data_IF_327729856998
#
_entry.id   IF_327729856998
#
_cell.length_a   1.000
_cell.length_b   1.000
_cell.length_c   1.000
_cell.angle_alpha   90.00
_cell.angle_beta   90.00
_cell.angle_gamma   90.00
#
_symmetry.space_group_name_H-M   'P 1'
#
loop_
_entity.id
_entity.type
_entity.pdbx_description
1 polymer ?
#
# COMPACT_ATOMS: atom_id res chain seq x y z
N UNK A 1 -15.46 23.28 15.17
CA UNK A 1 -14.88 21.31 15.37
C UNK A 1 -15.88 20.62 14.44
N UNK A 2 -15.53 20.18 13.50
CA UNK A 2 -16.99 19.61 13.01
C UNK A 2 -17.38 18.18 13.18
N UNK A 3 -18.23 17.51 13.19
CA UNK A 3 -18.07 15.76 13.27
C UNK A 3 -17.12 15.05 12.78
N UNK A 4 -16.71 15.24 12.18
CA UNK A 4 -15.60 14.93 11.14
C UNK A 4 -14.52 14.90 12.43
N UNK A 5 -14.34 16.02 12.73
CA UNK A 5 -13.24 16.38 13.39
C UNK A 5 -13.13 16.12 15.00
N UNK A 6 -14.37 15.54 15.67
CA UNK A 6 -14.60 15.18 16.37
C UNK A 6 -14.05 13.26 16.38
N UNK A 7 -14.37 12.83 15.74
CA UNK A 7 -14.42 11.45 14.97
C UNK A 7 -12.78 11.18 14.94
N UNK A 8 -12.36 11.78 13.99
CA UNK A 8 -10.59 11.49 13.83
C UNK A 8 -9.83 11.66 15.27
N UNK A 9 -10.55 13.05 16.48
CA UNK A 9 -9.62 13.36 17.77
C UNK A 9 -9.82 11.54 18.53
N UNK A 10 -10.99 10.80 18.30
CA UNK A 10 -11.71 9.54 18.84
C UNK A 10 -10.19 8.73 18.16
N UNK A 11 -10.50 8.49 17.07
CA UNK A 11 -9.01 7.76 16.05
C UNK A 11 -8.07 7.68 16.65
N UNK A 12 -7.37 8.79 16.53
CA UNK A 12 -6.29 9.21 17.35
C UNK A 12 -6.50 8.95 18.62
N UNK A 13 -7.17 9.05 19.42
CA UNK A 13 -6.66 8.52 20.68
C UNK A 13 -6.80 7.01 21.07
N UNK A 14 -7.66 6.35 20.14
CA UNK A 14 -7.51 4.86 20.14
C UNK A 14 -6.24 4.49 19.27
N UNK A 15 -6.00 5.01 18.25
CA UNK A 15 -4.63 4.58 17.68
C UNK A 15 -3.34 4.64 19.04
N UNK A 16 -3.44 5.43 20.13
CA UNK A 16 -2.43 5.63 20.76
C UNK A 16 -2.57 4.93 22.05
N UNK A 17 -3.72 4.39 22.34
CA UNK A 17 -3.99 3.82 23.32
C UNK A 17 -3.57 2.05 23.08
N UNK A 18 -3.66 1.46 21.21
CA UNK A 18 -3.70 0.31 21.15
C UNK A 18 -2.03 0.48 21.15
N UNK A 19 -1.43 1.72 20.97
CA UNK A 19 0.41 2.00 20.95
C UNK A 19 0.64 1.08 22.21
N UNK A 20 0.33 1.92 23.58
CA UNK A 20 0.24 1.24 24.50
C UNK A 20 0.21 -0.22 24.82
N UNK A 21 -1.18 -0.48 24.64
CA UNK A 21 -1.23 -1.91 24.69
C UNK A 21 -0.39 -2.99 23.94
N UNK A 22 0.55 -2.43 22.44
CA UNK A 22 0.85 -3.53 21.93
C UNK A 22 2.81 -2.99 22.60
N UNK A 23 2.81 -2.05 23.22
CA UNK A 23 4.14 -2.10 23.77
C UNK A 23 4.27 -2.27 25.15
N UNK A 24 3.05 -3.03 25.72
CA UNK A 24 3.34 -3.46 26.86
C UNK A 24 2.63 -5.10 26.93
N UNK A 25 2.45 -5.42 25.65
CA UNK A 25 2.41 -6.48 25.41
C UNK A 25 1.01 -7.19 26.46
N UNK A 26 -0.01 -6.15 26.64
CA UNK A 26 -1.30 -6.75 27.32
C UNK A 26 -2.25 -7.86 26.63
N UNK A 27 -2.98 -8.39 27.34
CA UNK A 27 -3.91 -9.73 27.04
C UNK A 27 -4.35 -9.40 25.42
N UNK A 28 -4.38 -8.25 24.82
CA UNK A 28 -4.66 -7.99 23.43
C UNK A 28 -4.39 -7.47 22.79
N UNK A 29 -2.92 -7.29 23.10
CA UNK A 29 -1.98 -7.06 22.07
C UNK A 29 -1.79 -7.91 20.51
N UNK A 30 -2.73 -9.28 20.20
CA UNK A 30 -2.64 -9.63 19.09
C UNK A 30 -3.67 -9.23 18.53
N UNK A 31 -4.77 -8.91 18.45
CA UNK A 31 -5.59 -8.02 17.83
C UNK A 31 -5.20 -6.86 17.61
N UNK A 32 -4.56 -6.04 18.48
CA UNK A 32 -3.37 -5.08 17.86
C UNK A 32 -2.63 -5.04 16.33
N UNK A 33 -1.83 -5.99 17.21
CA UNK A 33 -0.89 -6.48 16.35
C UNK A 33 -1.85 -6.90 14.61
N UNK A 34 -2.70 -7.59 14.61
CA UNK A 34 -3.13 -8.27 13.60
C UNK A 34 -3.55 -7.09 12.90
N UNK A 35 -4.22 -5.97 13.53
CA UNK A 35 -4.67 -4.63 12.97
C UNK A 35 -3.68 -4.24 12.12
N UNK A 36 -2.31 -4.05 12.73
CA UNK A 36 -0.92 -3.78 12.50
C UNK A 36 -0.60 -4.36 11.00
N UNK A 37 -0.79 -5.39 10.68
CA UNK A 37 -0.37 -6.01 9.90
C UNK A 37 -1.18 -5.87 8.17
N UNK A 38 -2.33 -5.30 8.49
CA UNK A 38 -2.93 -4.73 7.21
C UNK A 38 -2.56 -4.10 6.41
N UNK A 39 -2.22 -2.48 6.95
CA UNK A 39 -1.76 -1.84 5.98
C UNK A 39 -0.80 -2.46 4.67
N UNK A 40 0.31 -2.91 5.50
CA UNK A 40 1.03 -3.59 4.67
C UNK A 40 0.77 -5.19 3.44
N UNK A 41 -0.01 -5.83 4.72
CA UNK A 41 -0.80 -6.43 3.77
C UNK A 41 -1.72 -6.18 2.50
N UNK A 42 -2.42 -5.14 2.85
CA UNK A 42 -3.04 -4.46 1.80
C UNK A 42 -1.96 -4.16 0.71
N UNK A 43 -0.48 -3.58 1.09
CA UNK A 43 0.47 -3.05 -0.27
C UNK A 43 0.47 -4.45 -0.92
N UNK A 44 0.71 -5.20 0.24
CA UNK A 44 1.36 -6.75 -1.03
C UNK A 44 0.08 -7.02 -1.56
N UNK A 45 -1.01 -7.29 -1.37
CA UNK A 45 -2.03 -7.24 -1.98
C UNK A 45 -1.94 -6.58 -3.98
N UNK A 46 -2.15 -5.02 -3.45
CA UNK A 46 -2.27 -4.17 -4.35
C UNK A 46 -0.78 -4.22 -5.55
N UNK A 47 0.51 -4.44 -5.31
CA UNK A 47 1.98 -5.19 -5.74
C UNK A 47 1.77 -6.34 -6.94
N UNK A 48 0.78 -7.08 -5.85
CA UNK A 48 0.67 -8.35 -6.88
C UNK A 48 -0.21 -8.84 -8.19
N UNK A 49 -1.24 -7.53 -7.45
CA UNK A 49 -2.69 -7.27 -8.82
C UNK A 49 -1.79 -6.61 -9.61
N UNK A 50 -0.67 -4.89 -9.56
CA UNK A 50 -0.20 -4.61 -10.65
C UNK A 50 0.69 -5.55 -10.61
N UNK A 51 1.40 -6.64 -10.53
CA UNK A 51 2.59 -7.07 -11.45
C UNK A 51 1.55 -8.27 -12.32
N UNK A 52 0.70 -8.51 -11.77
CA UNK A 52 -0.21 -9.47 -12.78
C UNK A 52 -0.82 -8.50 -14.21
N UNK A 53 -0.70 -7.54 -14.22
CA UNK A 53 -1.23 -6.28 -15.00
C UNK A 53 -0.13 -6.28 -15.61
N UNK A 54 1.41 -6.29 -15.20
CA UNK A 54 2.51 -6.14 -15.93
C UNK A 54 2.69 -7.32 -17.08
N UNK A 55 2.09 -8.11 -16.06
CA UNK A 55 2.63 -9.55 -16.44
C UNK A 55 1.31 -9.64 -18.09
N UNK A 56 0.20 -9.72 -17.79
CA UNK A 56 -0.53 -9.87 -18.97
C UNK A 56 -0.88 -8.61 -20.35
N UNK A 57 0.02 -7.61 -20.66
CA UNK A 57 0.61 -6.54 -21.13
C UNK A 57 1.62 -6.52 -21.81
N UNK A 58 2.82 -7.47 -21.44
CA UNK A 58 4.36 -6.63 -21.23
C UNK A 58 4.58 -8.40 -22.35
N UNK A 59 5.30 -7.98 -23.03
CA UNK A 59 5.68 -9.00 -24.16
C UNK A 59 7.29 -9.21 -23.90
N UNK A 60 8.23 -8.47 -23.24
CA UNK A 60 9.51 -8.18 -22.63
C UNK A 60 10.15 -9.36 -21.80
N UNK A 61 10.59 -9.99 -22.55
CA UNK A 61 11.69 -10.90 -21.47
C UNK A 61 11.67 -10.65 -20.30
N UNK A 62 12.80 -9.63 -19.98
CA UNK A 62 13.03 -8.65 -18.82
C UNK A 62 12.26 -8.49 -18.24
N UNK A 63 11.02 -7.54 -18.07
CA UNK A 63 9.30 -7.39 -17.92
C UNK A 63 9.36 -8.64 -16.88
N UNK A 64 8.92 -9.66 -17.71
CA UNK A 64 8.41 -10.71 -16.98
C UNK A 64 9.12 -11.24 -16.35
N UNK A 65 10.45 -11.25 -16.20
CA UNK A 65 11.28 -11.76 -15.49
C UNK A 65 11.46 -11.08 -14.21
N UNK A 66 11.35 -9.98 -14.48
CA UNK A 66 11.48 -9.11 -13.06
C UNK A 66 10.20 -9.36 -12.47
N UNK A 67 8.87 -9.12 -12.96
CA UNK A 67 7.78 -9.55 -12.64
C UNK A 67 7.56 -10.65 -11.93
N UNK A 68 8.23 -12.04 -12.18
CA UNK A 68 8.29 -13.34 -11.58
C UNK A 68 8.96 -13.55 -10.45
N UNK A 69 10.34 -12.52 -10.72
CA UNK A 69 11.17 -12.31 -8.93
C UNK A 69 10.12 -11.53 -7.96
N UNK A 70 9.53 -11.11 -8.33
CA UNK A 70 8.70 -9.94 -7.47
C UNK A 70 7.46 -10.83 -7.13
N UNK A 71 6.80 -11.34 -7.77
CA UNK A 71 5.71 -12.41 -7.01
C UNK A 71 6.63 -13.26 -6.05
N UNK A 72 7.89 -13.83 -6.38
CA UNK A 72 8.38 -14.83 -5.40
C UNK A 72 8.66 -14.13 -4.32
N UNK A 73 9.34 -13.13 -4.00
CA UNK A 73 9.73 -12.21 -3.46
C UNK A 73 8.19 -11.88 -2.29
N UNK A 74 7.20 -11.45 -3.19
CA UNK A 74 6.02 -10.98 -2.10
C UNK A 74 5.61 -12.15 -1.16
N UNK A 75 5.99 -13.19 -1.95
CA UNK A 75 5.56 -14.88 -1.33
C UNK A 75 5.72 -14.81 -0.17
N UNK A 76 7.63 -14.77 -0.02
CA UNK A 76 8.29 -14.69 1.10
C UNK A 76 8.00 -13.61 1.98
N UNK A 77 7.63 -12.68 1.75
CA UNK A 77 7.50 -11.01 2.78
C UNK A 77 6.20 -11.78 3.33
N UNK A 78 5.07 -12.27 2.89
CA UNK A 78 4.18 -12.68 3.41
C UNK A 78 4.23 -13.73 4.87
N UNK A 79 5.21 -14.95 4.09
CA UNK A 79 5.35 -15.73 5.75
C UNK A 79 6.44 -15.16 6.31
N UNK A 80 7.49 -13.93 6.41
CA UNK A 80 7.98 -13.06 7.06
C UNK A 80 7.16 -12.60 7.78
N UNK A 81 6.00 -11.91 7.41
CA UNK A 81 4.99 -10.76 7.83
C UNK A 81 4.29 -11.94 9.26
N UNK A 82 3.86 -12.91 8.46
CA UNK A 82 3.16 -13.82 9.48
C UNK A 82 3.64 -14.47 10.63
N UNK A 83 5.12 -14.71 10.50
CA UNK A 83 5.89 -15.00 11.53
C UNK A 83 6.34 -13.87 12.54
N UNK A 84 6.33 -12.63 12.42
CA UNK A 84 6.79 -11.46 13.15
C UNK A 84 6.13 -11.84 14.47
N UNK A 85 4.43 -11.87 14.18
CA UNK A 85 3.58 -12.45 15.35
C UNK A 85 4.06 -13.24 16.34
N UNK A 86 4.40 -14.43 15.80
CA UNK A 86 4.91 -15.77 16.53
C UNK A 86 6.67 -15.41 17.21
N UNK A 87 7.37 -14.21 16.60
CA UNK A 87 8.26 -13.88 17.09
C UNK A 87 8.15 -12.99 18.49
N UNK A 88 7.26 -12.29 18.24
CA UNK A 88 6.84 -11.18 19.32
C UNK A 88 6.43 -12.15 20.29
N UNK A 89 5.42 -13.15 20.42
CA UNK A 89 5.03 -13.80 21.22
C UNK A 89 6.01 -15.08 22.11
N UNK A 90 7.08 -15.07 21.43
CA UNK A 90 8.25 -15.91 21.69
C UNK A 90 9.24 -15.05 22.75
N UNK A 91 8.94 -13.47 22.36
CA UNK A 91 10.03 -12.84 22.78
C UNK A 91 11.43 -12.55 22.01
N UNK A 92 11.29 -12.77 20.90
CA UNK A 92 12.69 -12.83 20.50
C UNK A 92 12.74 -11.69 19.68
N UNK A 93 12.06 -10.40 18.93
CA UNK A 93 11.97 -9.12 18.88
C UNK A 93 10.90 -8.82 19.80
N UNK A 94 11.17 -7.24 20.05
CA UNK A 94 10.71 -6.49 20.47
C UNK A 94 9.18 -5.81 20.09
N UNK A 95 8.02 -4.89 20.46
CA UNK A 95 7.39 -4.37 19.86
C UNK A 95 7.83 -3.31 18.62
N UNK A 96 8.90 -2.38 18.78
CA UNK A 96 9.53 -1.61 18.21
C UNK A 96 10.45 -2.16 16.76
N UNK A 97 10.84 -3.20 17.04
CA UNK A 97 11.75 -3.97 15.93
C UNK A 97 10.69 -4.38 15.20
N UNK A 98 9.95 -5.09 15.53
CA UNK A 98 8.67 -5.69 14.77
C UNK A 98 7.85 -4.78 13.87
N UNK A 99 7.62 -3.25 14.52
CA UNK A 99 7.31 -2.85 13.81
C UNK A 99 7.87 -2.16 12.64
N UNK A 100 9.18 -1.77 12.69
CA UNK A 100 10.62 -1.43 12.22
C UNK A 100 10.52 -2.44 10.76
N UNK A 101 10.25 -3.98 10.85
CA UNK A 101 10.20 -5.30 10.33
C UNK A 101 9.13 -5.16 9.43
N UNK A 102 8.34 -4.01 9.66
CA UNK A 102 6.85 -4.19 9.11
C UNK A 102 6.94 -2.82 8.15
N UNK A 103 7.54 -1.81 8.58
CA UNK A 103 8.29 -0.52 7.55
C UNK A 103 9.59 -0.82 6.60
N UNK A 104 10.27 -1.75 7.26
CA UNK A 104 11.33 -2.54 6.15
C UNK A 104 10.39 -2.90 5.17
N UNK A 105 9.88 -3.68 4.80
CA UNK A 105 8.51 -4.57 3.92
C UNK A 105 8.16 -4.07 3.05
N UNK A 106 7.32 -2.52 3.99
CA UNK A 106 6.39 -2.32 2.90
C UNK A 106 7.50 -1.33 2.05
N UNK A 107 8.27 -0.38 2.72
CA UNK A 107 8.93 0.28 1.41
C UNK A 107 9.57 -0.74 0.12
N UNK A 108 10.16 -1.76 1.01
CA UNK A 108 11.50 -2.66 0.08
C UNK A 108 10.08 -2.82 -1.42
N UNK A 109 8.88 -3.36 -1.10
CA UNK A 109 7.49 -3.77 -1.68
C UNK A 109 7.22 -2.81 -2.67
N UNK A 110 7.85 -1.38 -2.13
CA UNK A 110 7.31 -0.12 -2.86
C UNK A 110 8.23 -0.25 -4.05
N UNK A 111 9.78 0.12 -3.45
CA UNK A 111 10.93 -0.06 -4.42
C UNK A 111 10.95 -0.80 -5.42
N UNK A 112 10.43 -2.31 -5.34
CA UNK A 112 10.13 -3.18 -6.21
C UNK A 112 9.49 -3.12 -7.27
N UNK A 113 8.26 -2.44 -7.08
CA UNK A 113 6.80 -2.16 -7.63
C UNK A 113 7.47 -1.14 -8.62
N UNK A 114 7.72 0.06 -8.12
CA UNK A 114 8.40 1.25 -8.86
C UNK A 114 9.41 1.07 -10.11
N UNK A 115 10.23 0.21 -9.58
CA UNK A 115 11.01 -0.33 -10.77
C UNK A 115 10.78 -1.11 -11.52
N UNK A 116 9.23 -1.86 -11.07
CA UNK A 116 8.79 -3.30 -11.98
C UNK A 116 8.04 -1.96 -13.36
N UNK A 117 7.20 -1.23 -12.34
CA UNK A 117 6.62 0.38 -13.40
C UNK A 117 7.26 0.78 -14.43
N UNK A 118 8.56 1.28 -14.33
CA UNK A 118 9.73 1.60 -14.88
C UNK A 118 10.04 0.93 -16.01
N UNK A 119 10.56 -0.27 -15.69
CA UNK A 119 11.00 -1.42 -16.44
C UNK A 119 9.94 -1.43 -17.82
N UNK A 120 8.57 -1.95 -17.23
CA UNK A 120 7.57 -2.31 -18.07
C UNK A 120 6.97 -0.99 -18.68
N UNK A 121 7.11 0.56 -18.25
CA UNK A 121 6.83 1.70 -19.14
C UNK A 121 8.42 1.26 -20.31
N UNK A 122 9.36 1.31 -19.95
CA UNK A 122 10.32 1.93 -20.90
C UNK A 122 10.66 0.61 -21.95
N UNK A 123 10.31 -0.80 -21.42
CA UNK A 123 10.19 -1.34 -22.59
C UNK A 123 8.47 -1.46 -23.70
N UNK A 124 7.80 -0.59 -23.35
CA UNK A 124 6.42 -0.55 -24.22
C UNK A 124 7.04 0.51 -25.21
N UNK A 125 7.71 0.47 -26.29
CA UNK A 125 8.07 1.65 -27.33
C UNK A 125 7.26 2.00 -28.06
N UNK A 126 5.95 1.67 -28.06
CA UNK A 126 4.80 2.40 -28.84
C UNK A 126 4.50 3.95 -28.21
N UNK A 127 4.10 4.82 -29.58
CA UNK A 127 3.96 6.16 -29.25
C UNK A 127 2.87 5.74 -27.59
N UNK A 128 1.99 5.39 -27.23
CA UNK A 128 1.45 5.31 -25.96
C UNK A 128 2.57 5.37 -25.19
N UNK A 129 3.21 4.49 -25.19
CA UNK A 129 3.88 3.78 -24.42
C UNK A 129 5.12 4.55 -23.69
N UNK A 130 5.97 5.91 -25.09
CA UNK A 130 6.27 6.67 -24.56
C UNK A 130 6.05 7.78 -23.87
N UNK A 131 4.78 7.90 -24.17
CA UNK A 131 3.92 9.26 -23.33
C UNK A 131 3.38 8.59 -22.24
N UNK A 132 3.49 7.29 -21.78
CA UNK A 132 3.14 6.79 -20.24
C UNK A 132 4.31 7.18 -19.61
N UNK A 133 5.40 6.61 -20.57
CA UNK A 133 6.80 6.98 -19.68
C UNK A 133 7.59 8.32 -19.62
N UNK A 134 7.09 9.42 -20.71
CA UNK A 134 7.34 10.34 -20.29
C UNK A 134 6.71 11.38 -19.33
N UNK A 135 5.29 10.46 -19.07
CA UNK A 135 4.57 11.17 -18.07
C UNK A 135 5.05 10.81 -16.38
N UNK A 136 5.46 9.26 -16.35
CA UNK A 136 5.98 9.10 -15.20
C UNK A 136 7.52 9.91 -14.70
N UNK A 137 8.10 9.68 -15.91
CA UNK A 137 9.61 10.51 -15.43
C UNK A 137 10.04 11.94 -15.36
N UNK A 138 8.73 13.02 -15.82
CA UNK A 138 8.12 13.68 -14.95
C UNK A 138 7.84 13.91 -13.65
N UNK A 139 7.17 12.89 -12.96
CA UNK A 139 6.70 13.10 -12.31
C UNK A 139 5.71 14.04 -11.97
N UNK A 140 4.83 14.06 -13.34
CA UNK A 140 3.42 14.79 -13.61
C UNK A 140 2.24 13.58 -12.91
N UNK A 141 1.87 13.40 -11.36
CA UNK A 141 1.06 13.18 -11.19
C UNK A 141 -0.27 13.58 -11.24
N UNK A 142 -1.05 13.47 -11.73
CA UNK A 142 -2.53 13.99 -11.36
C UNK A 142 -2.79 14.14 -10.19
N UNK A 143 -3.72 14.96 -9.36
CA UNK A 143 -3.99 15.19 -7.67
C UNK A 143 -4.16 13.52 -7.42
N UNK A 144 -4.29 13.56 -6.90
CA UNK A 144 -4.96 11.85 -6.35
C UNK A 144 -6.13 12.33 -5.94
N UNK A 145 -7.50 11.47 -5.72
CA UNK A 145 -8.71 11.31 -5.40
C UNK A 145 -8.28 10.56 -3.67
N UNK A 146 -9.17 11.30 -2.21
CA UNK A 146 -9.49 10.83 -1.60
C UNK A 146 -9.44 9.33 -1.33
N UNK A 147 -9.96 8.67 -2.21
CA UNK A 147 -10.37 7.43 -2.59
C UNK A 147 -8.91 6.30 -3.05
N UNK A 148 -7.96 7.00 -3.48
CA UNK A 148 -6.72 6.45 -4.05
C UNK A 148 -5.18 6.61 -2.95
N UNK A 149 -5.92 7.77 -1.70
CA UNK A 149 -4.55 8.04 -1.00
C UNK A 149 -4.82 6.68 0.26
N UNK A 150 -5.91 6.79 0.77
CA UNK A 150 -6.68 6.21 1.84
C UNK A 150 -6.49 4.68 1.40
N UNK A 151 -6.44 3.88 2.68
CA UNK A 151 -6.47 2.16 3.02
C UNK A 151 -7.93 1.78 2.77
N UNK A 152 -8.10 0.81 2.20
CA UNK A 152 -9.47 0.17 2.45
C UNK A 152 -10.13 -0.25 3.95
N UNK A 153 -9.00 -1.11 4.74
CA UNK A 153 -9.09 -1.80 5.73
C UNK A 153 -9.39 -3.11 5.31
N UNK A 154 -8.87 -3.57 3.41
CA UNK A 154 -8.98 -4.58 3.51
C UNK A 154 -8.18 -5.80 2.54
N UNK A 155 -7.36 -6.67 2.85
CA UNK A 155 -6.46 -7.62 1.72
C UNK A 155 -6.60 -8.98 1.54
N UNK A 156 -5.77 -9.78 0.68
CA UNK A 156 -6.10 -10.98 0.18
C UNK A 156 -4.78 -12.01 0.36
N UNK A 157 -5.55 -12.80 1.09
CA UNK A 157 -4.06 -14.05 0.91
C UNK A 157 -4.83 -15.06 1.07
N UNK A 158 -4.08 -15.65 -0.55
CA UNK A 158 -4.56 -17.08 -1.29
C UNK A 158 -6.09 -17.28 -1.46
N UNK A 159 -7.25 -16.74 -2.03
CA UNK A 159 -8.06 -16.24 -2.47
C UNK A 159 -9.18 -15.73 -0.76
N UNK A 160 -8.74 -15.69 0.45
CA UNK A 160 -9.33 -15.50 1.39
C UNK A 160 -9.07 -14.23 1.16
N UNK A 161 -10.62 -12.86 2.04
CA UNK A 161 -10.15 -11.42 1.82
C UNK A 161 -10.44 -11.26 3.46
N UNK A 162 -9.60 -10.66 4.01
CA UNK A 162 -9.35 -10.18 5.24
C UNK A 162 -9.51 -8.76 5.72
N UNK A 163 -9.80 -8.54 6.91
CA UNK A 163 -10.65 -7.11 6.80
C UNK A 163 -9.97 -6.33 8.25
N UNK A 164 -9.11 -5.13 8.55
CA UNK A 164 -9.12 -4.43 9.20
C UNK A 164 -8.98 -3.34 9.55
N UNK A 165 -8.83 -2.27 10.73
CA UNK A 165 -9.35 -0.95 10.81
C UNK A 165 -7.78 -0.26 10.67
N UNK A 166 -8.15 0.59 9.25
CA UNK A 166 -6.88 1.80 8.72
C UNK A 166 -7.29 2.90 9.66
N UNK A 167 -8.54 3.35 10.15
CA UNK A 167 -8.13 4.77 11.25
C UNK A 167 -7.18 4.23 12.17
N UNK A 168 -7.13 3.23 13.28
CA UNK A 168 -6.69 2.82 14.43
C UNK A 168 -5.53 2.11 13.97
N UNK A 169 -4.57 2.29 12.74
CA UNK A 169 -3.43 1.78 12.59
C UNK A 169 -2.39 2.47 13.55
N UNK A 170 -1.62 2.19 14.04
CA UNK A 170 -0.19 2.38 14.95
C UNK A 170 0.49 3.04 13.69
N UNK A 171 0.66 2.88 13.09
CA UNK A 171 1.33 3.47 11.80
C UNK A 171 0.65 4.85 10.71
N UNK A 172 1.46 5.53 10.31
CA UNK A 172 0.95 6.79 10.27
C UNK A 172 0.60 6.87 8.70
N UNK A 173 -0.82 6.79 7.73
CA UNK A 173 -1.33 7.05 6.89
C UNK A 173 -2.00 7.63 6.94
N UNK A 174 -2.86 7.32 5.62
CA UNK A 174 -4.09 8.65 4.94
C UNK A 174 -4.94 8.84 5.53
N UNK A 175 -5.39 7.46 6.65
CA UNK A 175 -6.35 7.26 7.07
C UNK A 175 -6.49 7.72 8.75
N UNK A 176 -5.43 8.09 8.96
CA UNK A 176 -4.87 8.95 10.13
C UNK A 176 -5.49 10.23 11.03
N UNK A 177 -5.81 10.59 11.96
CA UNK A 177 -6.50 11.69 12.08
C UNK A 177 -5.72 12.88 11.75
N UNK A 178 -6.40 13.98 11.59
CA UNK A 178 -5.63 14.72 11.10
C UNK A 178 -4.91 15.43 9.76
N UNK A 179 -4.74 13.88 8.50
CA UNK A 179 -3.84 13.42 7.84
C UNK A 179 -5.21 14.00 6.42
N UNK A 180 -4.68 15.20 5.79
CA UNK A 180 -5.59 15.48 4.33
C UNK A 180 -4.36 15.48 3.18
N UNK A 181 -4.61 14.17 2.62
CA UNK A 181 -3.99 14.34 1.23
C UNK A 181 -4.47 14.75 0.02
N UNK A 182 -5.71 14.85 -0.11
CA UNK A 182 -6.90 15.50 -0.85
C UNK A 182 -5.58 16.76 -1.70
N UNK A 183 -5.64 16.60 -3.23
CA UNK A 183 -4.97 17.26 -3.67
C UNK A 183 -3.69 17.16 -4.54
N UNK A 184 -2.82 16.29 -3.27
CA UNK A 184 -1.24 15.28 -3.37
C UNK A 184 -1.34 15.38 -4.41
N UNK A 185 0.03 15.50 -5.41
CA UNK A 185 0.00 15.02 -6.61
C UNK A 185 0.64 13.45 -6.59
N UNK A 186 0.01 12.67 -7.29
CA UNK A 186 0.63 11.41 -7.79
C UNK A 186 2.74 11.34 -7.84
N UNK A 187 3.38 10.87 -7.02
CA UNK A 187 4.89 10.76 -8.09
C UNK A 187 5.04 9.47 -7.88
N UNK A 188 6.42 9.05 -8.29
CA UNK A 188 6.68 7.87 -8.61
C UNK A 188 7.30 7.02 -7.69
N UNK A 189 7.46 7.91 -6.58
CA UNK A 189 8.58 7.12 -5.85
C UNK A 189 7.82 6.75 -4.60
N UNK A 190 6.43 6.94 -4.89
CA UNK A 190 5.71 5.96 -3.55
C UNK A 190 5.76 6.12 -2.13
N UNK A 191 6.12 7.31 -2.15
CA UNK A 191 5.98 8.34 -0.51
C UNK A 191 5.58 9.91 -0.65
N UNK A 192 4.67 9.47 0.89
CA UNK A 192 4.59 10.90 1.10
C UNK A 192 5.00 11.65 2.01
N UNK A 193 4.81 12.17 2.39
CA UNK A 193 5.20 13.21 3.70
C UNK A 193 4.10 14.08 4.21
N UNK A 194 3.85 14.25 5.40
CA UNK A 194 3.22 15.09 5.89
C UNK A 194 3.61 15.30 7.70
N UNK A 195 3.77 17.00 8.15
CA UNK A 195 4.05 16.68 9.69
C UNK A 195 5.76 16.69 9.76
N UNK A 196 6.26 16.62 8.50
CA UNK A 196 7.74 15.63 8.83
C UNK A 196 8.26 14.83 8.76
N UNK A 197 6.97 13.73 8.35
CA UNK A 197 6.65 12.46 8.79
C UNK A 197 6.93 11.94 7.51
N UNK A 198 7.06 10.35 7.35
CA UNK A 198 6.38 9.37 6.52
C UNK A 198 5.63 9.03 6.61
N UNK A 199 4.49 9.17 5.07
CA UNK A 199 3.30 8.74 5.03
C UNK A 199 3.00 7.40 4.53
N UNK A 200 2.25 6.32 4.60
CA UNK A 200 2.04 4.89 3.82
C UNK A 200 0.69 5.26 3.70
N UNK A 201 1.10 5.15 2.33
CA UNK A 201 -0.33 5.43 1.02
C UNK A 201 -0.34 4.62 0.22
N UNK A 202 -1.46 3.44 0.09
CA UNK A 202 -1.39 2.29 -0.91
C UNK A 202 -0.81 2.39 -2.41
N UNK A 203 0.05 1.60 -2.75
CA UNK A 203 0.65 2.38 -4.30
C UNK A 203 -0.21 2.00 -5.07
N UNK A 204 -1.58 1.70 -4.84
CA UNK A 204 -2.71 1.73 -5.84
C UNK A 204 -2.65 2.42 -6.92
N UNK A 205 -2.75 3.74 -7.19
CA UNK A 205 -2.58 4.76 -7.78
C UNK A 205 -1.21 4.74 -9.11
N UNK A 206 -0.19 3.87 -8.81
CA UNK A 206 0.95 4.13 -9.67
C UNK A 206 0.53 2.75 -10.79
N UNK A 207 -0.60 2.01 -10.81
CA UNK A 207 -1.70 1.23 -11.84
C UNK A 207 -2.37 1.63 -13.01
N UNK A 208 -2.31 3.32 -12.67
CA UNK A 208 -3.08 4.57 -13.93
C UNK A 208 -1.99 4.81 -15.12
N UNK A 209 -0.47 4.44 -14.36
CA UNK A 209 0.78 4.61 -15.48
C UNK A 209 0.65 3.79 -16.30
N UNK A 210 -0.06 2.82 -16.20
CA UNK A 210 0.39 1.33 -16.82
C UNK A 210 -0.82 1.36 -17.70
N UNK A 211 -2.01 1.59 -17.17
CA UNK A 211 -3.55 1.54 -18.19
C UNK A 211 -3.95 2.57 -18.93
N UNK A 212 -3.51 4.28 -18.60
CA UNK A 212 -3.46 5.10 -19.60
C UNK A 212 -3.98 4.75 -20.88
N UNK A 213 -4.60 5.13 -21.38
CA UNK A 213 -5.05 4.93 -23.42
C UNK A 213 -4.61 6.07 -23.67
N UNK A 214 -4.27 7.25 -23.38
CA UNK A 214 -3.80 8.04 -24.02
C UNK A 214 -4.69 9.50 -24.13
N UNK A 215 -5.80 9.31 -23.57
CA UNK A 215 -7.10 10.50 -23.77
C UNK A 215 -7.67 10.46 -22.36
N UNK A 216 -7.73 9.60 -21.77
CA UNK A 216 -8.79 10.13 -20.47
C UNK A 216 -7.82 10.72 -19.01
N UNK A 217 -8.59 11.82 -18.83
CA UNK A 217 -8.16 12.31 -17.39
C UNK A 217 -7.76 11.45 -16.57
N UNK A 218 -8.54 10.21 -16.26
CA UNK A 218 -8.50 8.98 -15.23
C UNK A 218 -8.52 7.47 -15.82
N UNK A 219 -7.31 6.82 -15.75
CA UNK A 219 -7.60 5.64 -16.36
C UNK A 219 -8.01 4.29 -15.33
N UNK A 220 -9.29 4.05 -16.11
CA UNK A 220 -9.96 2.82 -14.76
C UNK A 220 -8.70 1.95 -14.21
N UNK A 221 -8.47 2.15 -12.83
CA UNK A 221 -7.47 0.94 -12.81
C UNK A 221 -7.99 -0.15 -12.02
N UNK A 222 -7.61 -1.21 -12.74
CA UNK A 222 -7.81 -2.72 -11.97
C UNK A 222 -7.48 -3.06 -10.18
N UNK A 223 -6.00 -2.35 -9.92
CA UNK A 223 -6.46 -1.94 -8.68
C UNK A 223 -7.38 -1.17 -7.99
N UNK A 224 -7.75 -0.39 -8.17
CA UNK A 224 -9.20 0.18 -7.91
C UNK A 224 -10.67 0.01 -8.17
N UNK A 225 -10.47 -1.07 -9.17
CA UNK A 225 -12.19 -2.40 -9.39
C UNK A 225 -11.72 -3.42 -7.91
N UNK A 226 -9.85 -4.11 -7.55
CA UNK A 226 -9.78 -4.99 -6.17
C UNK A 226 -10.05 -3.96 -5.31
N UNK A 227 -9.68 -2.79 -5.32
CA UNK A 227 -9.92 -2.00 -3.96
C UNK A 227 -11.38 -1.64 -3.84
N UNK A 228 -12.51 -2.29 -4.92
CA UNK A 228 -13.52 -2.08 -5.00
C UNK A 228 -14.01 -3.15 -4.25
N UNK A 229 -13.52 -4.33 -4.89
CA UNK A 229 -14.09 -5.73 -5.02
C UNK A 229 -13.67 -6.29 -3.26
N UNK A 230 -12.94 -5.54 -2.67
CA UNK A 230 -12.24 -6.29 -1.44
C UNK A 230 -13.72 -5.74 -0.37
N UNK A 231 -13.73 -4.87 -0.78
CA UNK A 231 -14.73 -4.21 0.53
C UNK A 231 -15.90 -5.65 0.74
N UNK A 232 -16.15 -5.90 2.35
CA UNK A 232 -17.50 -6.61 2.67
C UNK A 232 -18.53 -6.21 2.08
N UNK A 233 -19.24 -7.52 1.33
CA UNK A 233 -21.00 -7.21 0.94
C UNK A 233 -21.34 -7.44 2.71
N UNK A 234 -22.13 -5.79 2.96
CA UNK A 234 -23.17 -5.59 3.76
C UNK A 234 -24.11 -6.36 3.74
#
# INVERSE_FOLDING_TARGET
MSVEDVHGLMDAHVAMMVACDLFALTPTWRTVWENELGPVCEDLTVIETITETVQSRSMAPMVLSMAASLVLWLDEQRLAVNDLGTSLERAQIDSAEALTQLDRIADEARVHLVHLVEAALGADTSMIGQRRYKRWRKGAGEKLRTNETRYLGAYRIAGVTYTYNPAQAIRLTANSAGIDLKGSAAHSTARFKAFGAELYVPPAYLHRYLVWDGTSRYGSSRAHTLSAALRPRL
#
